data_IF_225314503816
#
_entry.id   IF_225314503816
#
_cell.length_a   1.000
_cell.length_b   1.000
_cell.length_c   1.000
_cell.angle_alpha   90.00
_cell.angle_beta   90.00
_cell.angle_gamma   90.00
#
_symmetry.space_group_name_H-M   'P 1'
#
loop_
_entity.id
_entity.type
_entity.pdbx_description
1 polymer ?
#
# COMPACT_ATOMS: atom_id res chain seq x y z
N UNK A 1 -33.13 -16.87 4.46
CA UNK A 1 -32.25 -16.16 4.49
C UNK A 1 -31.23 -15.47 3.70
N UNK A 2 -31.73 -13.94 3.23
CA UNK A 2 -30.96 -13.73 2.44
C UNK A 2 -29.55 -12.73 3.26
N UNK A 3 -28.39 -13.14 2.85
CA UNK A 3 -27.46 -12.30 3.91
C UNK A 3 -26.91 -10.71 2.82
N UNK A 4 -27.09 -9.66 3.37
CA UNK A 4 -26.72 -7.78 2.52
C UNK A 4 -25.71 -8.34 1.96
N UNK A 5 -24.85 -9.28 2.56
CA UNK A 5 -22.96 -9.09 2.51
C UNK A 5 -22.67 -10.04 1.03
N UNK A 6 -21.88 -9.48 0.98
CA UNK A 6 -20.92 -10.58 -0.70
C UNK A 6 -20.44 -11.91 0.31
N UNK A 7 -20.81 -12.38 -0.55
CA UNK A 7 -20.27 -13.73 -0.71
C UNK A 7 -19.13 -14.02 -1.52
N UNK A 8 -17.52 -14.69 -0.72
CA UNK A 8 -16.65 -14.88 -1.66
C UNK A 8 -16.36 -16.70 -1.49
N UNK A 9 -16.08 -16.99 -2.51
CA UNK A 9 -15.98 -18.48 -2.87
C UNK A 9 -14.59 -18.17 -2.76
N UNK A 10 -13.70 -18.98 -2.71
CA UNK A 10 -12.19 -18.99 -2.34
C UNK A 10 -12.23 -20.94 -2.62
N UNK A 11 -11.11 -21.36 -3.64
CA UNK A 11 -10.47 -22.28 -4.02
C UNK A 11 -9.04 -22.56 -3.30
N UNK A 12 -8.81 -23.62 -2.76
CA UNK A 12 -7.32 -23.72 -2.21
C UNK A 12 -6.55 -24.20 -2.97
N UNK A 13 -5.96 -23.85 -4.21
CA UNK A 13 -5.39 -24.01 -5.25
C UNK A 13 -4.30 -23.03 -5.60
N UNK A 14 -2.95 -23.83 -5.95
CA UNK A 14 -1.75 -23.16 -6.62
C UNK A 14 -1.46 -22.07 -5.87
N UNK A 15 -1.45 -21.13 -5.69
CA UNK A 15 -0.73 -19.90 -5.28
C UNK A 15 -1.18 -19.64 -3.86
N UNK A 16 -2.46 -19.67 -4.08
CA UNK A 16 -3.39 -19.61 -3.22
C UNK A 16 -3.01 -20.43 -1.48
N UNK A 17 -2.44 -21.77 -1.77
CA UNK A 17 -2.56 -23.02 -1.12
C UNK A 17 -0.89 -22.60 -0.41
N UNK A 18 -0.07 -22.28 -1.29
CA UNK A 18 1.18 -21.83 -1.58
C UNK A 18 1.60 -20.46 -0.34
N UNK A 19 0.34 -19.64 -0.20
CA UNK A 19 0.70 -18.54 0.84
C UNK A 19 -0.05 -19.31 1.73
N UNK A 20 -1.05 -19.75 2.21
CA UNK A 20 -1.98 -20.48 3.38
C UNK A 20 -0.45 -21.33 3.84
N UNK A 21 0.19 -21.97 3.02
CA UNK A 21 1.34 -23.06 3.68
C UNK A 21 2.33 -22.07 4.24
N UNK A 22 2.78 -20.74 4.05
CA UNK A 22 4.06 -19.84 4.52
C UNK A 22 3.47 -19.16 5.79
N UNK A 23 1.77 -18.62 5.73
CA UNK A 23 1.17 -18.01 6.83
C UNK A 23 1.13 -19.13 7.64
N UNK A 24 0.97 -20.53 7.88
CA UNK A 24 0.72 -21.66 8.66
C UNK A 24 1.91 -21.55 9.37
N UNK A 25 3.50 -21.69 8.74
CA UNK A 25 4.71 -21.67 9.30
C UNK A 25 4.99 -20.33 9.75
N UNK A 26 4.34 -19.27 9.82
CA UNK A 26 4.26 -17.97 10.83
C UNK A 26 3.33 -17.81 12.14
N UNK A 27 2.55 -18.16 11.90
CA UNK A 27 1.54 -18.85 12.75
C UNK A 27 1.04 -20.50 12.81
N UNK A 28 1.97 -21.09 13.58
CA UNK A 28 1.74 -22.42 13.98
C UNK A 28 0.68 -22.93 14.52
N UNK A 29 -0.36 -21.60 15.08
CA UNK A 29 -0.92 -22.25 16.35
C UNK A 29 -2.48 -21.79 15.83
N UNK A 30 -2.42 -21.62 14.33
CA UNK A 30 -3.24 -21.80 13.69
C UNK A 30 -3.90 -22.83 12.48
N UNK A 31 -4.97 -24.02 12.63
CA UNK A 31 -4.86 -25.12 11.68
C UNK A 31 -6.05 -24.68 10.73
N UNK A 32 -6.45 -23.78 10.98
CA UNK A 32 -7.73 -23.05 9.86
C UNK A 32 -7.42 -22.32 9.50
N UNK A 33 -7.55 -22.85 7.47
CA UNK A 33 -7.17 -22.02 6.68
C UNK A 33 -7.69 -21.29 6.16
N UNK A 34 -8.80 -21.18 6.59
CA UNK A 34 -9.98 -19.62 6.42
C UNK A 34 -10.01 -19.01 7.35
N UNK A 35 -9.14 -19.43 9.16
CA UNK A 35 -8.59 -17.91 9.53
C UNK A 35 -7.11 -17.47 9.14
N UNK A 36 -6.54 -18.49 8.50
CA UNK A 36 -4.62 -17.89 8.14
C UNK A 36 -5.39 -16.63 7.07
N UNK A 37 -6.26 -17.01 5.76
CA UNK A 37 -6.48 -16.31 5.00
C UNK A 37 -7.07 -14.35 5.60
N UNK A 38 -8.15 -14.42 6.68
CA UNK A 38 -8.41 -13.84 7.35
C UNK A 38 -7.45 -12.92 8.18
N UNK A 39 -6.26 -13.32 8.82
CA UNK A 39 -5.23 -13.17 8.91
C UNK A 39 -4.72 -12.30 8.31
N UNK A 40 -4.02 -13.01 7.21
CA UNK A 40 -3.27 -12.14 5.60
C UNK A 40 -4.08 -11.00 5.68
N UNK A 41 -5.39 -11.09 5.21
CA UNK A 41 -6.12 -9.99 4.97
C UNK A 41 -5.78 -8.89 6.21
N UNK A 42 -5.92 -8.92 7.25
CA UNK A 42 -5.77 -8.06 8.29
C UNK A 42 -4.14 -7.19 8.48
N UNK A 43 -3.29 -8.66 8.01
CA UNK A 43 -2.09 -7.89 7.94
C UNK A 43 -1.52 -6.94 6.55
N UNK A 44 -2.02 -7.61 5.96
CA UNK A 44 -2.31 -7.06 4.45
C UNK A 44 -2.80 -5.34 4.37
N UNK A 45 -3.97 -5.30 5.04
CA UNK A 45 -4.50 -4.07 5.27
C UNK A 45 -3.26 -3.18 6.34
N UNK A 46 -3.33 -3.19 7.27
CA UNK A 46 -2.43 -2.97 8.11
C UNK A 46 -0.90 -1.99 7.26
N UNK A 47 -0.21 -3.51 6.51
CA UNK A 47 0.82 -2.92 5.74
C UNK A 47 0.43 -1.70 4.71
N UNK A 48 -0.40 -2.00 4.04
CA UNK A 48 -1.25 -0.57 3.25
C UNK A 48 -1.51 0.64 3.68
N UNK A 49 -1.84 0.73 5.09
CA UNK A 49 -2.19 1.87 6.09
C UNK A 49 -0.97 2.52 5.99
N UNK A 50 0.09 1.45 6.58
CA UNK A 50 1.59 1.99 6.81
C UNK A 50 2.12 2.97 5.50
N UNK A 51 2.21 2.35 4.65
CA UNK A 51 2.69 2.37 2.94
C UNK A 51 2.15 3.78 2.40
N UNK A 52 0.78 4.32 2.77
CA UNK A 52 0.14 5.08 2.96
C UNK A 52 0.25 6.25 3.58
N UNK A 53 0.85 5.79 4.71
CA UNK A 53 1.19 7.31 6.03
C UNK A 53 2.43 7.55 5.41
N UNK A 54 3.49 6.56 4.95
CA UNK A 54 4.89 6.95 5.34
C UNK A 54 4.95 7.58 3.66
N UNK A 55 3.98 7.52 2.17
CA UNK A 55 4.05 8.31 1.53
C UNK A 55 3.71 9.75 1.68
N UNK A 56 2.44 9.76 2.13
CA UNK A 56 1.96 10.99 2.96
C UNK A 56 2.78 12.04 3.65
N UNK A 57 4.00 11.17 5.07
CA UNK A 57 4.59 12.25 5.18
C UNK A 57 6.04 12.31 4.89
N UNK A 58 5.82 11.57 3.90
CA UNK A 58 7.33 12.09 2.84
C UNK A 58 7.21 12.82 2.07
N UNK A 59 5.66 13.31 1.33
CA UNK A 59 5.08 14.26 0.69
C UNK A 59 5.21 15.87 1.79
N UNK A 60 4.25 15.46 2.94
CA UNK A 60 4.50 16.96 3.83
C UNK A 60 5.89 17.53 4.21
N UNK A 61 6.80 16.19 4.55
CA UNK A 61 8.35 16.75 5.16
C UNK A 61 8.80 17.21 3.44
N UNK A 62 8.51 16.80 2.64
CA UNK A 62 8.72 17.76 1.19
C UNK A 62 8.20 19.16 0.87
N UNK A 63 7.28 18.87 1.14
CA UNK A 63 5.87 20.07 0.52
C UNK A 63 6.55 21.15 1.05
N UNK A 64 6.35 22.41 0.32
CA UNK A 64 7.07 23.42 0.42
C UNK A 64 8.68 24.10 0.66
N UNK A 65 9.26 22.93 1.17
CA UNK A 65 10.83 23.06 1.03
C UNK A 65 11.77 24.05 0.20
N UNK A 66 11.12 23.94 -1.32
CA UNK A 66 11.57 24.55 -2.35
C UNK A 66 10.84 26.16 -2.34
N UNK A 67 10.07 26.26 -1.80
CA UNK A 67 8.78 27.69 -1.33
C UNK A 67 9.30 28.82 -1.41
N UNK A 68 9.63 29.49 -2.03
CA UNK A 68 10.58 31.00 -1.85
C UNK A 68 12.27 30.99 -2.32
N UNK A 69 12.24 29.50 -3.21
CA UNK A 69 14.04 29.64 -3.55
C UNK A 69 13.79 30.14 -4.96
N UNK A 70 12.52 30.49 -6.03
CA UNK A 70 12.47 30.89 -6.88
C UNK A 70 12.06 31.97 -6.35
N UNK A 71 12.74 33.09 -7.21
CA UNK A 71 12.06 34.70 -7.18
C UNK A 71 10.70 34.87 -8.61
N UNK A 72 9.47 35.32 -8.33
CA UNK A 72 8.88 35.76 -9.32
C UNK A 72 9.59 35.92 -10.66
N UNK A 73 9.10 35.38 -11.75
CA UNK A 73 9.90 35.29 -12.74
C UNK A 73 11.06 34.59 -13.14
N UNK A 74 11.58 34.34 -12.26
CA UNK A 74 12.96 33.14 -12.63
C UNK A 74 12.80 32.01 -13.61
N UNK A 75 11.37 31.21 -13.59
CA UNK A 75 11.59 30.39 -14.55
C UNK A 75 11.50 31.23 -16.34
N UNK A 76 10.90 31.88 -16.33
CA UNK A 76 11.21 32.73 -17.81
C UNK A 76 12.79 32.89 -17.84
N UNK A 77 13.19 33.83 -17.01
CA UNK A 77 15.22 33.85 -16.90
C UNK A 77 15.72 31.98 -17.52
N UNK A 78 14.85 31.44 -17.07
CA UNK A 78 15.64 30.23 -17.08
C UNK A 78 15.58 29.78 -17.87
N UNK A 79 14.39 30.00 -19.09
CA UNK A 79 14.07 29.17 -20.41
C UNK A 79 14.86 30.28 -21.21
N UNK A 80 15.14 31.14 -21.07
CA UNK A 80 16.01 32.32 -22.13
C UNK A 80 17.40 31.54 -21.98
N UNK A 81 18.37 30.86 -21.00
CA UNK A 81 19.19 30.31 -21.43
C UNK A 81 19.75 29.24 -21.58
N UNK A 82 18.80 28.25 -21.91
CA UNK A 82 18.29 27.05 -22.91
C UNK A 82 17.90 27.45 -24.45
N UNK A 83 19.33 27.69 -25.80
CA UNK A 83 18.47 27.47 -26.74
C UNK A 83 18.01 26.34 -27.29
N UNK A 84 17.03 25.95 -28.13
CA UNK A 84 16.68 24.96 -28.80
C UNK A 84 17.04 23.95 -29.18
#
# INVERSE_FOLDING_TARGET
MPTTKPRYTVTDTGDLSDQLDQAQRRWPEIDDRKELLLKLAAVGRDTLEREASERRRAVEETAGMLSGVYEPGELERLREDWPE
#
